data_IF_547416230733
#
_entry.id   IF_547416230733
#
_cell.length_a   1.000
_cell.length_b   1.000
_cell.length_c   1.000
_cell.angle_alpha   90.00
_cell.angle_beta   90.00
_cell.angle_gamma   90.00
#
_symmetry.space_group_name_H-M   'P 1'
#
loop_
_entity.id
_entity.type
_entity.pdbx_description
1 polymer ?
#
# COMPACT_ATOMS: atom_id res chain seq x y z
N UNK A 1 20.01 44.14 62.77
CA UNK A 1 19.81 42.56 62.32
C UNK A 1 20.46 42.37 60.94
N UNK A 2 22.05 41.87 61.05
CA UNK A 2 22.75 41.90 59.95
C UNK A 2 22.71 41.30 59.09
N UNK A 3 22.62 41.43 57.77
CA UNK A 3 21.94 39.80 57.02
C UNK A 3 23.65 39.35 56.24
N UNK A 4 24.30 38.44 56.74
CA UNK A 4 25.34 37.78 56.50
C UNK A 4 25.25 36.79 54.70
N UNK A 5 25.70 37.70 53.84
CA UNK A 5 25.98 37.13 52.45
C UNK A 5 27.05 35.99 52.69
N UNK A 6 26.67 34.86 52.46
CA UNK A 6 27.44 33.90 52.27
C UNK A 6 27.84 33.40 50.92
N UNK A 7 28.56 33.75 50.19
CA UNK A 7 29.45 33.59 49.28
C UNK A 7 29.49 32.04 48.87
N UNK A 8 28.78 31.74 48.05
CA UNK A 8 29.00 30.00 47.69
C UNK A 8 30.28 30.16 46.69
N UNK A 9 31.22 29.23 47.42
CA UNK A 9 32.68 28.40 46.27
C UNK A 9 31.88 27.25 45.41
N UNK A 10 31.78 27.56 43.96
CA UNK A 10 32.23 26.66 43.09
C UNK A 10 33.01 25.91 43.34
N UNK A 11 32.98 24.24 43.80
CA UNK A 11 33.72 23.33 43.87
C UNK A 11 34.33 22.32 42.80
N UNK A 12 33.90 22.95 41.39
CA UNK A 12 34.07 22.30 40.09
C UNK A 12 34.51 23.36 38.81
N UNK A 13 35.74 23.01 38.77
CA UNK A 13 36.12 24.40 37.44
C UNK A 13 35.20 23.38 36.41
N UNK A 14 34.49 23.90 35.11
CA UNK A 14 33.85 22.98 34.14
C UNK A 14 34.94 23.10 33.32
N UNK A 15 34.56 21.33 32.76
CA UNK A 15 36.22 21.41 31.42
C UNK A 15 35.51 22.11 30.49
N UNK A 16 36.48 22.56 29.92
CA UNK A 16 36.32 23.39 28.46
C UNK A 16 35.45 22.98 27.23
N UNK A 17 35.22 23.24 26.79
CA UNK A 17 33.73 23.01 26.06
C UNK A 17 35.01 22.47 24.89
N UNK A 18 34.39 20.92 24.68
CA UNK A 18 34.83 20.42 23.66
C UNK A 18 34.67 21.04 21.84
N UNK A 19 35.89 20.74 21.13
CA UNK A 19 35.40 21.03 19.97
C UNK A 19 34.70 20.44 19.05
N UNK A 20 33.60 21.75 18.47
CA UNK A 20 32.91 20.29 17.48
C UNK A 20 33.47 19.96 16.43
N UNK A 21 33.25 18.28 16.43
CA UNK A 21 33.50 17.88 15.47
C UNK A 21 32.43 18.21 14.42
N UNK A 22 32.89 19.09 13.04
CA UNK A 22 32.03 19.28 11.82
C UNK A 22 31.81 17.50 11.38
N UNK A 23 30.65 17.23 11.88
CA UNK A 23 29.76 15.83 11.41
C UNK A 23 29.86 15.80 9.94
N UNK A 24 30.84 15.32 9.27
CA UNK A 24 29.92 15.43 7.99
C UNK A 24 28.47 15.50 7.76
N UNK A 25 28.35 16.17 6.61
CA UNK A 25 26.76 17.00 6.54
C UNK A 25 26.19 15.68 5.95
N UNK A 26 25.41 15.13 6.67
CA UNK A 26 23.86 14.20 6.35
C UNK A 26 23.91 14.20 5.08
N UNK A 27 23.99 13.84 4.27
CA UNK A 27 23.31 13.26 2.91
C UNK A 27 22.07 13.54 2.80
N UNK A 28 21.51 14.54 1.60
CA UNK A 28 19.94 15.10 1.67
C UNK A 28 18.98 13.46 1.51
N UNK A 29 18.07 13.65 1.96
CA UNK A 29 17.34 12.53 1.18
C UNK A 29 17.16 12.15 0.20
N UNK A 30 17.22 13.46 -1.29
CA UNK A 30 17.35 13.01 -2.42
C UNK A 30 18.56 12.37 -2.85
N UNK A 31 19.92 13.22 -2.29
CA UNK A 31 20.63 12.44 -2.67
C UNK A 31 20.90 10.90 -2.29
N UNK A 32 20.08 10.36 -1.20
CA UNK A 32 19.90 8.87 -0.66
C UNK A 32 18.71 8.25 -1.71
N UNK A 33 18.11 8.70 -1.93
CA UNK A 33 16.88 8.47 -3.52
C UNK A 33 17.63 8.59 -4.40
N UNK A 34 18.51 9.49 -4.90
CA UNK A 34 19.09 8.91 -6.55
C UNK A 34 20.34 8.18 -6.32
N UNK A 35 20.61 7.46 -5.15
CA UNK A 35 21.42 6.60 -5.44
C UNK A 35 21.06 5.03 -5.96
N UNK A 36 19.45 5.05 -5.79
CA UNK A 36 18.73 3.63 -6.31
C UNK A 36 19.02 4.00 -7.36
N UNK A 37 18.87 5.11 -8.65
CA UNK A 37 18.66 5.20 -9.81
C UNK A 37 19.86 5.34 -10.78
N UNK A 38 20.97 5.26 -10.38
CA UNK A 38 21.96 4.91 -10.97
C UNK A 38 22.59 3.67 -10.98
N UNK A 39 23.16 2.94 -12.52
CA UNK A 39 23.39 1.84 -12.45
C UNK A 39 24.93 1.81 -11.82
N UNK A 40 24.84 0.75 -11.08
CA UNK A 40 25.91 0.33 -10.18
C UNK A 40 27.40 -0.41 -11.66
N UNK A 41 28.30 0.81 -10.84
CA UNK A 41 29.83 -0.66 -12.00
C UNK A 41 29.50 -2.21 -11.30
N UNK A 42 30.10 -3.20 -11.99
CA UNK A 42 29.71 -4.63 -11.62
C UNK A 42 30.99 -4.82 -10.80
N UNK A 43 30.29 -5.87 -9.45
CA UNK A 43 31.29 -6.40 -8.97
C UNK A 43 31.90 -7.33 -9.41
N UNK A 44 33.37 -7.79 -9.21
CA UNK A 44 34.00 -9.13 -9.88
C UNK A 44 33.62 -10.03 -9.17
N UNK A 45 34.33 -10.96 -9.56
CA UNK A 45 33.30 -12.49 -9.11
C UNK A 45 34.79 -13.01 -7.84
N UNK A 46 34.13 -13.53 -7.43
CA UNK A 46 34.11 -15.12 -6.45
C UNK A 46 32.80 -16.18 -6.10
N UNK A 47 32.40 -16.77 -6.70
CA UNK A 47 31.84 -18.37 -6.02
C UNK A 47 31.02 -18.07 -4.61
N UNK A 48 30.68 -19.48 -4.33
CA UNK A 48 29.22 -19.59 -4.42
C UNK A 48 29.07 -20.89 -2.88
N UNK A 49 28.19 -20.30 -2.34
CA UNK A 49 27.23 -21.15 -1.99
C UNK A 49 25.74 -20.42 -1.26
N UNK A 50 24.63 -21.44 -0.95
CA UNK A 50 23.53 -21.72 0.18
C UNK A 50 22.12 -20.49 -0.40
N UNK A 51 21.00 -21.25 -0.77
CA UNK A 51 19.68 -21.31 -0.82
C UNK A 51 19.21 -20.06 -1.33
N UNK A 52 18.52 -21.40 -2.39
CA UNK A 52 16.77 -21.51 -2.59
C UNK A 52 16.34 -20.24 -2.50
N UNK A 53 16.00 -19.14 -3.39
CA UNK A 53 15.07 -18.36 -3.44
C UNK A 53 13.89 -18.68 -3.82
N UNK A 54 12.82 -19.23 -3.32
CA UNK A 54 11.28 -19.47 -4.11
C UNK A 54 11.03 -18.36 -4.66
N UNK A 55 10.86 -18.47 -5.91
CA UNK A 55 10.01 -17.64 -6.99
C UNK A 55 8.62 -17.40 -6.64
N UNK A 56 7.98 -16.47 -6.23
CA UNK A 56 6.84 -16.13 -6.33
C UNK A 56 6.38 -15.40 -7.37
N UNK A 57 6.29 -16.62 -8.44
CA UNK A 57 5.24 -16.60 -10.12
C UNK A 57 3.97 -15.77 -9.00
N UNK A 58 3.41 -15.13 -9.33
CA UNK A 58 2.43 -14.54 -9.28
C UNK A 58 0.77 -14.56 -10.11
N UNK A 59 0.68 -15.98 -10.32
CA UNK A 59 -0.29 -16.72 -11.34
C UNK A 59 -1.29 -16.06 -10.54
N UNK A 60 -2.11 -14.52 -11.66
CA UNK A 60 -3.05 -14.20 -11.25
C UNK A 60 -4.22 -14.56 -12.10
N UNK A 61 -4.50 -16.01 -12.52
CA UNK A 61 -5.09 -16.48 -13.79
C UNK A 61 -5.60 -17.75 -13.91
N UNK A 62 -6.34 -17.87 -12.37
CA UNK A 62 -6.99 -19.45 -11.67
C UNK A 62 -8.09 -19.04 -11.48
N UNK A 63 -8.31 -17.47 -11.22
CA UNK A 63 -10.26 -17.58 -10.45
C UNK A 63 -11.31 -17.08 -11.40
N UNK A 64 -11.49 -17.64 -12.39
CA UNK A 64 -12.43 -17.16 -13.39
C UNK A 64 -13.10 -18.93 -14.13
N UNK A 65 -12.42 -19.83 -13.64
CA UNK A 65 -12.67 -21.05 -14.27
C UNK A 65 -13.66 -21.94 -13.62
N UNK A 66 -14.35 -21.96 -12.43
CA UNK A 66 -14.61 -22.53 -11.47
C UNK A 66 -16.56 -22.66 -11.43
N UNK A 67 -17.03 -22.08 -12.05
CA UNK A 67 -18.17 -21.92 -12.06
C UNK A 67 -19.23 -21.28 -13.28
N UNK A 68 -19.31 -22.09 -14.76
CA UNK A 68 -19.79 -22.27 -15.87
C UNK A 68 -20.17 -23.51 -16.13
N UNK A 69 -20.58 -24.46 -15.47
CA UNK A 69 -20.90 -25.60 -15.83
C UNK A 69 -22.17 -26.46 -15.50
N UNK A 70 -23.13 -26.34 -15.96
CA UNK A 70 -24.50 -26.50 -15.93
C UNK A 70 -25.48 -26.10 -17.17
N UNK A 71 -25.04 -25.49 -18.28
CA UNK A 71 -25.98 -25.36 -19.26
C UNK A 71 -24.75 -24.78 -20.18
N UNK A 72 -24.22 -25.73 -21.59
CA UNK A 72 -24.26 -25.20 -22.87
C UNK A 72 -24.42 -26.62 -23.53
N UNK A 73 -25.37 -26.14 -24.50
CA UNK A 73 -25.85 -26.72 -25.46
C UNK A 73 -24.95 -26.68 -26.29
N UNK A 74 -24.27 -28.37 -26.74
CA UNK A 74 -23.35 -28.30 -28.21
C UNK A 74 -23.49 -26.90 -28.99
N UNK A 75 -22.70 -26.30 -29.09
CA UNK A 75 -21.73 -25.04 -30.15
C UNK A 75 -20.53 -25.87 -30.64
N UNK A 76 -21.05 -25.85 -32.40
CA UNK A 76 -20.02 -26.16 -33.39
C UNK A 76 -18.89 -26.13 -33.13
N UNK A 77 -17.67 -26.34 -32.76
CA UNK A 77 -16.45 -26.77 -32.60
C UNK A 77 -15.74 -26.21 -33.98
N UNK A 78 -16.15 -24.83 -34.58
CA UNK A 78 -15.40 -23.81 -35.72
C UNK A 78 -15.34 -22.60 -35.11
N UNK A 79 -13.87 -22.35 -34.70
CA UNK A 79 -13.90 -21.04 -34.39
C UNK A 79 -13.12 -20.40 -35.59
N UNK A 80 -14.64 -19.74 -36.45
CA UNK A 80 -13.86 -18.47 -37.80
C UNK A 80 -13.36 -17.97 -37.50
N UNK A 81 -11.88 -17.92 -38.42
CA UNK A 81 -11.19 -17.13 -38.07
C UNK A 81 -11.54 -15.56 -38.67
N UNK A 82 -11.84 -14.66 -37.69
CA UNK A 82 -12.39 -13.14 -37.86
C UNK A 82 -11.19 -12.58 -38.33
N UNK A 83 -11.97 -11.59 -39.53
CA UNK A 83 -11.02 -10.69 -40.07
C UNK A 83 -10.85 -9.37 -39.25
N UNK A 84 -9.90 -8.76 -39.32
CA UNK A 84 -9.52 -7.36 -38.48
C UNK A 84 -10.56 -6.35 -38.14
N UNK A 85 -11.08 -6.60 -39.30
CA UNK A 85 -12.44 -5.55 -39.61
C UNK A 85 -13.80 -6.03 -38.82
N UNK A 86 -14.33 -7.37 -38.66
CA UNK A 86 -14.93 -7.90 -37.86
C UNK A 86 -14.47 -8.05 -36.51
N UNK A 87 -13.43 -7.73 -36.23
CA UNK A 87 -13.38 -8.01 -34.76
C UNK A 87 -13.19 -6.63 -33.93
N UNK A 88 -12.76 -5.64 -34.77
CA UNK A 88 -13.14 -4.01 -34.54
C UNK A 88 -14.71 -3.81 -34.33
N UNK A 89 -15.19 -4.40 -35.21
CA UNK A 89 -16.42 -4.06 -35.15
C UNK A 89 -17.56 -4.84 -34.12
N UNK A 90 -17.12 -6.18 -33.81
CA UNK A 90 -16.91 -6.90 -32.69
C UNK A 90 -16.97 -6.34 -31.40
N UNK A 91 -16.11 -5.88 -31.79
CA UNK A 91 -15.55 -4.92 -30.09
C UNK A 91 -16.03 -3.78 -29.84
N UNK A 92 -16.61 -3.17 -31.01
CA UNK A 92 -17.51 -1.40 -31.19
C UNK A 92 -19.11 -2.25 -30.79
N UNK A 93 -19.28 -3.27 -31.26
CA UNK A 93 -20.65 -3.89 -30.67
C UNK A 93 -20.85 -4.13 -29.25
N UNK A 94 -19.85 -4.91 -28.87
CA UNK A 94 -19.64 -5.67 -27.31
C UNK A 94 -19.45 -4.43 -26.67
N UNK A 95 -19.27 -2.85 -26.41
CA UNK A 95 -18.42 -1.94 -26.04
C UNK A 95 -20.21 -1.02 -25.77
N UNK A 96 -21.00 -0.97 -27.01
CA UNK A 96 -22.52 -0.85 -26.90
C UNK A 96 -23.39 -1.34 -26.58
N UNK A 97 -23.15 -2.71 -26.48
CA UNK A 97 -23.70 -3.46 -25.36
C UNK A 97 -23.39 -3.57 -24.06
N UNK A 98 -22.38 -3.17 -23.97
CA UNK A 98 -22.31 -3.21 -22.00
C UNK A 98 -22.43 -2.16 -21.41
N UNK A 99 -22.71 -1.10 -22.45
CA UNK A 99 -22.86 0.76 -22.07
C UNK A 99 -24.65 0.30 -21.98
N UNK A 100 -25.16 -0.68 -22.68
CA UNK A 100 -26.71 -0.76 -22.41
C UNK A 100 -27.10 -1.69 -21.38
N UNK A 101 -26.60 -2.26 -20.75
CA UNK A 101 -26.71 -3.21 -20.00
C UNK A 101 -26.16 -2.38 -18.61
N UNK A 102 -27.37 -2.11 -18.00
CA UNK A 102 -27.48 -1.26 -16.01
C UNK A 102 -26.04 -2.44 -15.91
N UNK A 103 -25.37 -2.24 -14.99
CA UNK A 103 -24.00 -2.44 -14.62
C UNK A 103 -24.78 -4.13 -13.39
N UNK A 104 -25.02 -4.81 -14.14
CA UNK A 104 -25.13 -5.92 -13.18
C UNK A 104 -23.62 -6.74 -13.42
N UNK A 105 -22.87 -6.69 -14.22
CA UNK A 105 -21.49 -6.95 -13.95
C UNK A 105 -20.69 -6.29 -12.72
N UNK A 106 -20.70 -7.08 -11.78
CA UNK A 106 -19.44 -6.67 -10.80
C UNK A 106 -20.61 -6.16 -9.74
N UNK A 107 -21.72 -6.55 -9.09
CA UNK A 107 -21.25 -6.64 -7.40
C UNK A 107 -20.22 -6.97 -6.99
N UNK A 108 -19.80 -5.59 -6.66
CA UNK A 108 -18.60 -5.62 -6.02
C UNK A 108 -18.60 -6.42 -4.65
N UNK A 109 -17.94 -7.75 -4.76
CA UNK A 109 -17.97 -8.76 -4.07
C UNK A 109 -17.45 -7.63 -2.63
N UNK A 110 -18.36 -7.68 -1.66
CA UNK A 110 -17.87 -6.89 -0.52
C UNK A 110 -17.05 -6.95 0.33
N UNK A 111 -17.12 -8.71 0.46
CA UNK A 111 -15.71 -9.40 0.85
C UNK A 111 -14.43 -9.19 0.55
N UNK A 112 -14.52 -8.79 -0.58
CA UNK A 112 -12.80 -8.19 -1.19
C UNK A 112 -12.77 -6.81 -0.76
N UNK A 113 -13.87 -5.76 -0.52
CA UNK A 113 -13.80 -4.42 0.34
C UNK A 113 -12.88 -4.59 1.40
N UNK A 114 -13.68 -5.50 2.38
CA UNK A 114 -13.85 -5.77 3.90
C UNK A 114 -12.42 -6.29 3.78
N UNK A 115 -11.63 -7.44 3.35
CA UNK A 115 -10.68 -7.95 3.37
C UNK A 115 -9.51 -7.15 2.97
N UNK A 116 -9.48 -5.79 1.78
CA UNK A 116 -8.75 -4.71 1.51
C UNK A 116 -8.50 -4.36 2.47
N UNK A 117 -9.47 -3.77 3.07
CA UNK A 117 -9.76 -2.56 4.65
C UNK A 117 -9.35 -3.29 5.55
N UNK A 118 -9.34 -4.69 5.99
CA UNK A 118 -8.58 -5.30 6.95
C UNK A 118 -7.03 -5.06 6.88
N UNK A 119 -6.88 -5.35 5.35
CA UNK A 119 -5.32 -5.78 5.36
C UNK A 119 -4.69 -4.52 5.67
N UNK A 120 -5.19 -3.10 4.51
CA UNK A 120 -5.00 -1.93 5.55
C UNK A 120 -4.49 -2.08 6.66
N UNK A 121 -5.92 -1.96 7.49
CA UNK A 121 -5.65 -1.88 8.90
C UNK A 121 -4.46 -2.30 9.57
N UNK A 122 -4.19 -3.57 9.21
CA UNK A 122 -3.53 -5.00 10.02
C UNK A 122 -1.94 -4.10 9.69
N UNK A 123 -1.95 -3.47 7.95
CA UNK A 123 -0.28 -2.92 7.89
C UNK A 123 -0.38 -1.52 8.58
N UNK A 124 -1.17 -0.79 9.16
CA UNK A 124 -1.39 0.84 10.10
C UNK A 124 -1.01 0.28 11.32
N UNK A 125 -1.26 -1.23 12.19
CA UNK A 125 -0.90 -1.38 13.24
C UNK A 125 0.54 -2.25 13.41
N UNK A 126 0.99 -3.00 12.44
CA UNK A 126 2.08 -3.47 12.01
C UNK A 126 3.68 -2.56 11.66
N UNK A 127 3.02 -1.30 11.22
CA UNK A 127 4.33 -0.42 11.03
C UNK A 127 4.53 0.68 12.33
N UNK A 128 3.43 0.33 13.10
CA UNK A 128 3.96 0.58 14.30
C UNK A 128 5.39 -0.01 15.27
N UNK A 129 6.45 0.59 15.78
CA UNK A 129 7.15 -0.34 16.04
C UNK A 129 7.04 -0.25 17.46
N UNK A 130 7.52 -1.54 17.87
CA UNK A 130 7.20 -2.30 19.76
C UNK A 130 8.33 -1.90 19.74
N UNK A 131 8.15 -0.91 20.63
CA UNK A 131 8.79 -0.13 22.10
C UNK A 131 7.95 -0.66 23.12
N UNK A 132 9.20 -0.95 24.18
CA UNK A 132 9.42 -1.40 25.32
C UNK A 132 9.39 -0.65 26.65
N UNK A 133 10.60 0.54 25.67
CA UNK A 133 10.73 1.71 26.45
C UNK A 133 9.77 3.49 25.79
N UNK A 134 9.18 3.18 25.09
CA UNK A 134 8.63 4.53 24.28
C UNK A 134 7.19 4.30 23.99
N UNK A 135 7.10 5.09 23.78
CA UNK A 135 5.38 5.77 23.21
C UNK A 135 5.38 5.17 21.73
N UNK A 136 3.94 4.47 21.56
CA UNK A 136 3.71 3.89 20.14
C UNK A 136 2.67 5.19 19.54
N UNK A 137 2.41 6.31 20.53
CA UNK A 137 2.20 7.59 19.81
C UNK A 137 2.97 8.74 19.67
N UNK A 138 4.05 8.70 20.01
CA UNK A 138 5.23 9.52 19.62
C UNK A 138 5.52 10.14 18.26
N UNK A 139 6.22 10.95 17.75
CA UNK A 139 6.08 11.49 16.07
C UNK A 139 7.27 10.58 15.34
N UNK A 140 7.61 9.97 16.02
CA UNK A 140 8.64 8.18 15.29
C UNK A 140 7.56 7.70 14.74
N UNK A 141 6.61 7.07 15.80
CA UNK A 141 5.68 5.83 15.47
C UNK A 141 4.67 6.66 14.17
N UNK A 142 4.53 7.96 14.24
CA UNK A 142 3.48 8.91 13.31
C UNK A 142 4.12 8.32 11.92
N UNK A 143 5.58 8.62 11.98
CA UNK A 143 5.76 9.25 10.61
C UNK A 143 6.00 7.74 10.01
N UNK A 144 5.81 6.63 10.90
CA UNK A 144 6.28 5.64 9.66
C UNK A 144 4.50 4.86 9.83
N UNK A 145 3.39 4.84 10.38
CA UNK A 145 2.67 5.00 10.22
C UNK A 145 1.73 5.80 8.95
N UNK A 146 2.04 6.79 8.84
CA UNK A 146 1.08 7.81 8.13
C UNK A 146 1.35 7.01 6.52
N UNK A 147 2.87 6.61 6.06
CA UNK A 147 2.09 6.33 5.19
C UNK A 147 0.78 4.95 4.52
N UNK A 148 0.91 3.81 5.65
CA UNK A 148 -0.27 3.32 5.48
C UNK A 148 -1.51 3.94 5.91
N UNK A 149 -1.60 5.03 6.58
CA UNK A 149 -2.81 5.57 7.04
C UNK A 149 -3.39 6.50 5.74
N UNK A 150 -2.16 6.76 5.11
CA UNK A 150 -2.67 7.39 3.60
C UNK A 150 -3.12 6.06 2.71
N UNK A 151 -2.23 5.41 2.63
CA UNK A 151 -3.52 4.23 1.88
C UNK A 151 -4.60 3.67 2.63
N UNK A 152 -4.72 3.61 3.49
CA UNK A 152 -5.97 3.08 4.39
C UNK A 152 -7.39 4.34 3.87
N UNK A 153 -7.04 5.79 4.01
CA UNK A 153 -7.53 6.75 3.69
C UNK A 153 -8.21 6.96 2.05
N UNK A 154 -7.16 6.38 1.31
CA UNK A 154 -7.10 6.11 -0.13
C UNK A 154 -8.06 5.21 -0.68
N UNK A 155 -8.03 3.92 0.10
CA UNK A 155 -8.88 2.99 -0.55
C UNK A 155 -10.19 3.37 0.48
N UNK A 156 -10.53 3.88 1.27
CA UNK A 156 -11.60 4.15 1.88
C UNK A 156 -12.94 5.12 0.63
N UNK A 157 -11.75 5.76 0.02
CA UNK A 157 -12.47 6.94 -0.67
C UNK A 157 -12.83 6.59 -2.14
N UNK A 158 -12.07 5.97 -2.84
CA UNK A 158 -11.55 5.45 -3.72
C UNK A 158 -12.87 3.98 -4.16
N UNK A 159 -12.97 3.26 -2.83
CA UNK A 159 -13.87 2.17 -2.68
C UNK A 159 -15.30 3.12 -3.01
N UNK A 160 -15.43 4.29 -2.15
CA UNK A 160 -16.43 4.52 -1.96
C UNK A 160 -17.24 5.46 -2.93
N UNK A 161 -16.19 5.92 -4.10
CA UNK A 161 -16.51 6.72 -5.22
C UNK A 161 -16.95 5.82 -6.38
N UNK A 162 -16.25 4.54 -6.71
CA UNK A 162 -16.88 3.25 -7.54
C UNK A 162 -18.13 2.95 -7.05
N UNK A 163 -18.24 2.32 -5.71
CA UNK A 163 -19.89 2.11 -5.26
C UNK A 163 -20.83 3.24 -5.54
N UNK A 164 -20.29 4.56 -5.64
CA UNK A 164 -21.17 5.67 -5.76
C UNK A 164 -21.36 6.05 -7.26
N UNK A 165 -20.66 5.63 -7.93
CA UNK A 165 -20.82 5.44 -9.41
C UNK A 165 -21.54 4.47 -9.86
N UNK A 166 -21.77 3.38 -9.35
CA UNK A 166 -21.98 2.13 -9.66
C UNK A 166 -23.71 2.53 -8.94
N UNK A 167 -24.03 3.65 -8.21
CA UNK A 167 -25.61 3.54 -7.58
C UNK A 167 -25.74 2.38 -6.86
N UNK A 168 -24.71 1.41 -6.06
CA UNK A 168 -25.00 0.48 -5.25
C UNK A 168 -25.14 1.37 -3.48
N UNK A 169 -26.23 1.58 -3.48
CA UNK A 169 -26.48 2.79 -2.01
C UNK A 169 -26.21 1.34 -0.58
N UNK A 170 -26.61 0.14 -0.99
CA UNK A 170 -26.72 -0.77 0.44
C UNK A 170 -25.20 -0.36 1.01
N UNK A 171 -24.30 -0.96 -0.71
CA UNK A 171 -23.32 -1.77 -0.52
C UNK A 171 -22.13 -0.14 0.20
N UNK A 172 -22.44 1.19 -0.74
CA UNK A 172 -21.83 2.40 0.19
C UNK A 172 -22.22 2.50 1.58
N UNK A 173 -23.59 2.12 1.87
CA UNK A 173 -23.43 2.47 3.65
C UNK A 173 -22.73 1.27 4.08
N UNK A 174 -22.61 0.05 3.72
CA UNK A 174 -21.80 -1.53 4.28
C UNK A 174 -20.57 -0.93 4.34
N UNK A 175 -20.00 -0.49 3.15
CA UNK A 175 -18.45 -0.11 3.55
C UNK A 175 -18.18 0.74 3.86
N UNK A 176 -19.04 2.27 4.42
CA UNK A 176 -18.77 3.53 5.39
C UNK A 176 -18.32 2.84 6.75
N UNK A 177 -19.91 1.94 7.05
CA UNK A 177 -20.16 1.30 7.95
C UNK A 177 -18.57 0.56 8.61
N UNK A 178 -18.01 -0.27 7.91
CA UNK A 178 -16.71 -1.12 7.81
C UNK A 178 -16.02 -0.24 8.08
N UNK A 179 -15.49 0.93 7.14
CA UNK A 179 -14.43 1.59 6.83
C UNK A 179 -14.33 2.41 8.75
N UNK A 180 -16.06 3.25 9.18
CA UNK A 180 -15.94 3.38 10.81
C UNK A 180 -15.33 2.42 11.60
N UNK A 181 -15.78 1.39 11.71
CA UNK A 181 -15.75 0.54 12.69
C UNK A 181 -14.11 0.26 13.39
N UNK A 182 -12.95 0.77 11.73
CA UNK A 182 -12.11 0.50 11.79
C UNK A 182 -11.06 1.75 12.38
N UNK A 183 -11.79 3.21 12.38
CA UNK A 183 -11.20 4.11 13.18
C UNK A 183 -11.40 4.23 14.29
#
# INVERSE_FOLDING_TARGET
>A
MSAMCHQRRALVEIPAPQPKIATRMRRSYLEILGARFAPAPLPRSRNPNTKRAHSLDLSFGGVWGERIEDQCEKMDDHPTPLSKQQLVQLIRSLILVGQSQEPKMVATDLKCLQEDLQLKKINVYRSIPYSRFGSNRDAHCYRKAYPHLVAFKVSCQEWGQVLLRNKEWDAVLEHSLMAWRYT
#
